data_IF_449711324813
#
_entry.id   IF_449711324813
#
_cell.length_a   1.000
_cell.length_b   1.000
_cell.length_c   1.000
_cell.angle_alpha   90.00
_cell.angle_beta   90.00
_cell.angle_gamma   90.00
#
_symmetry.space_group_name_H-M   'P 1'
#
loop_
_entity.id
_entity.type
_entity.pdbx_description
1 polymer ?
#
# COMPACT_ATOMS: atom_id res chain seq x y z
N UNK A 1 -20.55 -7.48 -13.57
CA UNK A 1 -19.79 -6.30 -12.56
C UNK A 1 -18.72 -6.00 -12.67
N UNK A 2 -18.58 -4.15 -12.63
CA UNK A 2 -17.57 -3.62 -13.05
C UNK A 2 -16.15 -3.38 -11.90
N UNK A 3 -15.38 -3.49 -12.76
CA UNK A 3 -14.17 -2.65 -11.59
C UNK A 3 -14.24 -1.46 -11.27
N UNK A 4 -14.09 -1.12 -10.11
CA UNK A 4 -14.17 0.62 -9.21
C UNK A 4 -12.33 0.86 -9.02
N UNK A 5 -11.97 2.20 -9.34
CA UNK A 5 -10.78 2.56 -9.06
C UNK A 5 -11.16 3.69 -7.67
N UNK A 6 -10.78 3.03 -6.92
CA UNK A 6 -10.68 3.67 -5.49
C UNK A 6 -10.00 4.29 -4.74
N UNK A 7 -9.88 5.93 -4.54
CA UNK A 7 -8.82 6.53 -3.99
C UNK A 7 -9.33 7.07 -2.40
N UNK A 8 -8.14 6.75 -1.25
CA UNK A 8 -8.13 7.07 -0.01
C UNK A 8 -7.82 8.09 0.70
N UNK A 9 -7.69 9.14 1.11
CA UNK A 9 -6.93 9.92 1.33
C UNK A 9 -6.79 10.03 3.11
N UNK A 10 -5.78 9.93 3.62
CA UNK A 10 -5.50 10.04 5.30
C UNK A 10 -4.51 10.85 5.67
N UNK A 11 -4.46 11.60 6.53
CA UNK A 11 -3.33 12.55 7.25
C UNK A 11 -2.53 11.90 8.23
N UNK A 12 -0.90 12.06 8.18
CA UNK A 12 -0.56 11.03 8.87
C UNK A 12 0.95 12.15 9.40
N UNK A 13 0.54 11.40 10.97
CA UNK A 13 2.27 12.55 11.41
C UNK A 13 3.13 12.16 11.33
N UNK A 14 3.27 10.82 11.01
CA UNK A 14 4.92 10.47 10.08
C UNK A 14 5.39 10.86 9.46
N UNK A 15 6.50 11.56 8.84
CA UNK A 15 7.50 12.00 7.77
C UNK A 15 7.13 11.07 6.27
N UNK A 16 7.21 11.32 4.88
CA UNK A 16 7.28 10.74 3.55
C UNK A 16 8.44 9.67 3.87
N UNK A 17 9.31 10.63 4.34
CA UNK A 17 10.38 9.20 4.95
C UNK A 17 9.94 7.84 5.07
N UNK A 18 9.93 7.99 6.28
CA UNK A 18 9.20 7.21 7.68
C UNK A 18 8.39 5.84 6.76
N UNK A 19 7.12 6.83 6.49
CA UNK A 19 5.92 5.65 5.43
C UNK A 19 6.81 5.13 4.32
N UNK A 20 7.91 5.75 3.43
CA UNK A 20 8.11 5.14 2.33
C UNK A 20 8.82 3.93 3.05
N UNK A 21 9.21 4.02 4.22
CA UNK A 21 10.05 2.39 4.78
C UNK A 21 8.84 1.69 5.40
N UNK A 22 7.74 2.04 5.53
CA UNK A 22 6.68 0.95 6.29
C UNK A 22 6.17 0.61 4.43
N UNK A 23 6.12 1.40 3.84
CA UNK A 23 5.59 0.46 2.14
C UNK A 23 6.81 -0.44 1.69
N UNK A 24 8.17 -0.47 1.97
CA UNK A 24 8.87 -1.24 1.32
C UNK A 24 9.70 -2.05 1.77
N UNK A 25 9.93 -1.64 3.05
CA UNK A 25 10.94 -2.63 3.88
C UNK A 25 10.06 -3.92 4.44
N UNK A 26 10.43 -5.36 4.27
CA UNK A 26 10.07 -5.88 4.69
C UNK A 26 9.49 -5.93 6.39
N UNK A 27 10.72 -5.88 6.77
CA UNK A 27 10.73 -5.79 8.58
C UNK A 27 9.65 -4.85 9.13
N UNK A 28 9.29 -3.93 8.09
CA UNK A 28 8.12 -2.31 8.30
C UNK A 28 6.58 -3.24 8.06
N UNK A 29 6.69 -3.72 6.92
CA UNK A 29 5.37 -4.15 6.05
C UNK A 29 4.69 -5.23 7.18
N UNK A 30 5.56 -6.09 7.79
CA UNK A 30 4.77 -7.05 8.65
C UNK A 30 4.14 -6.71 9.91
N UNK A 31 4.72 -4.96 10.07
CA UNK A 31 4.33 -4.59 11.05
C UNK A 31 2.66 -4.19 11.29
N UNK A 32 2.02 -3.88 9.88
CA UNK A 32 0.74 -2.90 9.83
C UNK A 32 -0.03 -3.50 8.49
N UNK A 33 0.80 -4.44 7.83
CA UNK A 33 0.25 -4.85 6.54
C UNK A 33 -0.24 -6.29 6.04
N UNK A 34 1.00 -6.99 6.65
CA UNK A 34 0.78 -8.34 6.07
C UNK A 34 1.44 -9.33 7.78
N UNK A 35 1.15 -10.42 7.95
CA UNK A 35 1.77 -11.25 8.80
C UNK A 35 3.37 -11.60 8.05
N UNK A 36 3.88 -11.94 7.07
CA UNK A 36 4.63 -12.18 6.57
C UNK A 36 5.25 -11.89 5.71
N UNK A 37 6.25 -11.37 4.57
CA UNK A 37 6.57 -11.45 3.36
C UNK A 37 8.01 -11.59 3.25
N UNK A 38 8.15 -12.08 1.84
CA UNK A 38 9.47 -12.25 1.43
C UNK A 38 9.73 -11.33 0.29
N UNK A 39 10.86 -10.83 -0.65
CA UNK A 39 11.11 -10.17 -1.55
C UNK A 39 11.80 -11.16 -2.12
N UNK A 40 11.51 -11.53 -3.48
CA UNK A 40 12.61 -12.18 -4.38
C UNK A 40 12.82 -11.46 -5.39
N UNK A 41 14.16 -10.57 -6.08
CA UNK A 41 14.38 -10.50 -6.89
C UNK A 41 14.99 -11.09 -8.43
N UNK A 42 14.24 -10.29 -9.60
CA UNK A 42 14.52 -11.46 -10.68
C UNK A 42 13.88 -10.43 -12.37
N UNK A 43 14.88 -10.78 -12.58
CA UNK A 43 15.44 -9.89 -13.64
C UNK A 43 15.23 -8.75 -13.38
N UNK A 44 15.80 -7.84 -12.41
CA UNK A 44 15.20 -6.42 -11.88
C UNK A 44 14.59 -5.80 -11.35
N UNK A 45 13.57 -6.85 -11.03
CA UNK A 45 12.30 -6.78 -10.28
C UNK A 45 12.28 -7.17 -9.05
N UNK A 46 11.50 -6.59 -8.09
CA UNK A 46 11.60 -6.91 -7.15
C UNK A 46 10.04 -7.64 -6.57
N UNK A 47 9.59 -8.91 -6.62
CA UNK A 47 8.48 -9.72 -6.20
C UNK A 47 8.62 -9.53 -4.74
N UNK A 48 7.19 -9.37 -4.12
CA UNK A 48 7.06 -9.09 -2.73
C UNK A 48 5.57 -10.13 -2.68
N UNK A 49 6.11 -11.47 -1.98
CA UNK A 49 5.02 -12.31 -1.68
C UNK A 49 4.53 -11.73 -0.51
N UNK A 50 3.41 -11.70 0.00
CA UNK A 50 2.79 -10.84 0.85
C UNK A 50 1.56 -12.07 1.71
N UNK A 51 1.98 -12.65 2.64
CA UNK A 51 1.50 -13.64 3.49
C UNK A 51 0.15 -13.41 4.68
N UNK A 52 -1.11 -13.51 4.65
CA UNK A 52 -1.90 -13.11 5.37
C UNK A 52 -2.17 -14.24 5.89
N UNK A 53 -2.90 -14.51 7.34
CA UNK A 53 -3.82 -16.23 7.87
C UNK A 53 -4.26 -16.03 6.99
N UNK A 54 -4.43 -17.32 6.46
CA UNK A 54 -5.32 -18.56 5.75
C UNK A 54 -4.61 -17.99 4.16
N UNK A 55 -3.66 -16.93 3.89
CA UNK A 55 -3.78 -16.74 2.14
C UNK A 55 -2.71 -16.20 2.11
N UNK A 56 -2.11 -16.53 0.59
CA UNK A 56 -0.37 -15.86 0.25
C UNK A 56 -0.83 -14.82 -1.21
N UNK A 57 -0.38 -13.62 -1.39
CA UNK A 57 -0.38 -13.20 -2.26
C UNK A 57 0.44 -12.39 -3.12
N UNK A 58 0.77 -12.31 -4.46
CA UNK A 58 1.96 -11.84 -4.77
C UNK A 58 1.92 -10.60 -5.36
N UNK A 59 2.86 -9.39 -5.63
CA UNK A 59 2.87 -8.44 -6.16
C UNK A 59 4.20 -8.24 -6.66
N UNK A 60 4.65 -7.00 -7.86
CA UNK A 60 5.62 -6.70 -8.50
C UNK A 60 5.79 -5.44 -7.96
N UNK A 61 6.88 -5.05 -7.61
CA UNK A 61 7.40 -3.53 -7.63
C UNK A 61 7.28 -2.87 -8.49
N UNK A 62 6.23 -2.14 -9.03
CA UNK A 62 6.95 -1.49 -10.58
C UNK A 62 7.22 -0.28 -10.34
N UNK A 63 7.17 0.61 -9.65
CA UNK A 63 8.04 1.51 -9.16
C UNK A 63 7.70 2.50 -7.84
N UNK A 64 9.15 2.73 -7.71
CA UNK A 64 9.49 3.58 -6.21
C UNK A 64 10.17 4.39 -6.17
N UNK A 65 9.64 5.55 -6.12
CA UNK A 65 10.33 6.97 -5.90
C UNK A 65 10.34 7.61 -4.44
N UNK A 66 11.25 7.38 -3.98
CA UNK A 66 11.96 7.72 -2.66
C UNK A 66 11.32 8.71 -2.25
N UNK A 67 10.45 8.10 -1.04
CA UNK A 67 9.46 9.63 -0.04
C UNK A 67 8.22 9.93 -0.98
N UNK A 68 8.09 9.95 -2.02
CA UNK A 68 7.00 9.98 -2.93
C UNK A 68 6.01 8.98 -2.98
N UNK A 69 6.14 7.92 -3.38
CA UNK A 69 4.96 6.89 -4.46
C UNK A 69 5.61 5.84 -4.34
N UNK A 70 5.07 4.67 -4.21
CA UNK A 70 5.29 3.05 -4.32
C UNK A 70 4.34 2.83 -4.85
N UNK A 71 4.45 1.88 -6.03
CA UNK A 71 3.62 1.22 -6.67
C UNK A 71 3.80 -0.58 -6.92
N UNK A 72 2.60 -1.34 -6.89
CA UNK A 72 2.56 -2.48 -6.44
C UNK A 72 1.71 -3.09 -7.70
N UNK A 73 1.63 -4.01 -8.47
CA UNK A 73 1.02 -4.49 -9.17
C UNK A 73 0.51 -6.14 -8.65
N UNK A 74 -0.33 -6.37 -8.18
CA UNK A 74 -0.78 -7.79 -7.61
C UNK A 74 -0.35 -8.77 -8.79
N UNK A 75 -0.17 -9.87 -9.13
CA UNK A 75 0.03 -10.88 -10.07
C UNK A 75 -1.00 -11.49 -10.61
N UNK A 76 -2.28 -11.39 -9.65
CA UNK A 76 -3.54 -11.93 -10.08
C UNK A 76 -4.46 -11.41 -10.33
N UNK A 77 -3.94 -10.04 -10.64
CA UNK A 77 -5.02 -8.60 -11.12
C UNK A 77 -5.73 -9.09 -12.43
N UNK A 78 -7.18 -9.05 -12.65
CA UNK A 78 -7.47 -9.19 -14.09
C UNK A 78 -7.07 -8.52 -14.83
N UNK A 79 -6.90 -7.15 -14.54
CA UNK A 79 -6.51 -6.42 -15.64
C UNK A 79 -4.97 -5.67 -15.73
N UNK A 80 -3.96 -5.83 -16.74
CA UNK A 80 -2.43 -5.62 -16.31
C UNK A 80 -2.62 -4.18 -15.96
N UNK A 81 -3.43 -3.08 -15.97
CA UNK A 81 -3.49 -2.16 -15.44
C UNK A 81 -4.07 -1.70 -14.12
N UNK A 82 -4.41 -2.17 -13.80
CA UNK A 82 -4.87 -2.18 -12.32
C UNK A 82 -3.46 -2.31 -11.31
N UNK A 83 -3.70 -1.70 -10.60
CA UNK A 83 -2.28 -1.35 -9.43
C UNK A 83 -2.40 -0.82 -8.08
N UNK A 84 -1.52 -1.34 -7.43
CA UNK A 84 -1.93 -0.99 -5.56
C UNK A 84 -1.00 0.33 -5.66
N UNK A 85 -1.00 1.93 -4.74
CA UNK A 85 -0.50 2.61 -5.26
C UNK A 85 -0.49 3.47 -4.25
N UNK A 86 0.40 3.94 -3.57
CA UNK A 86 0.69 4.79 -1.99
C UNK A 86 1.63 5.97 -2.11
N UNK A 87 0.90 7.06 -2.72
CA UNK A 87 1.08 8.44 -2.77
C UNK A 87 1.59 9.47 -0.99
N UNK A 88 2.31 9.87 -1.19
CA UNK A 88 3.00 10.73 -0.48
C UNK A 88 3.23 12.41 -0.19
N UNK A 89 2.36 13.03 0.07
CA UNK A 89 2.40 14.48 -0.25
C UNK A 89 3.01 15.45 1.49
N UNK A 90 3.06 16.68 1.14
CA UNK A 90 3.48 17.20 2.52
C UNK A 90 2.48 18.56 2.37
N UNK A 91 1.22 18.28 3.60
CA UNK A 91 0.09 19.37 3.61
C UNK A 91 1.05 20.57 3.57
N UNK A 92 0.78 22.02 2.40
CA UNK A 92 1.71 23.20 2.86
C UNK A 92 0.54 23.94 3.49
N UNK A 93 -0.48 23.30 4.64
CA UNK A 93 -1.01 24.24 5.45
C UNK A 93 -0.49 23.94 6.54
N UNK A 94 -0.39 21.96 7.06
CA UNK A 94 -0.55 21.58 8.39
C UNK A 94 0.48 20.96 8.42
N UNK A 95 1.70 21.10 7.13
CA UNK A 95 3.31 20.07 7.82
C UNK A 95 2.96 18.96 7.50
N UNK A 96 1.94 18.28 7.87
CA UNK A 96 1.47 16.54 8.08
C UNK A 96 1.65 15.93 6.62
N UNK A 97 1.94 15.03 6.75
CA UNK A 97 1.68 13.99 5.49
C UNK A 97 0.31 13.29 5.22
N UNK A 98 -0.01 14.08 3.82
CA UNK A 98 -1.06 13.39 2.94
C UNK A 98 -0.58 11.66 2.56
N UNK A 99 -1.18 11.03 2.57
CA UNK A 99 -1.30 9.28 2.21
C UNK A 99 -2.50 9.38 1.31
N UNK A 100 -2.18 9.27 -0.21
CA UNK A 100 -2.97 8.59 -0.75
C UNK A 100 -3.16 7.37 -1.17
N UNK A 101 -4.08 6.52 -1.31
CA UNK A 101 -3.88 5.35 -1.42
C UNK A 101 -4.98 5.45 -2.84
N UNK A 102 -4.37 4.80 -3.65
CA UNK A 102 -5.29 3.99 -5.10
C UNK A 102 -5.00 2.81 -5.22
N UNK A 103 -6.28 2.00 -5.39
CA UNK A 103 -6.73 0.60 -5.73
C UNK A 103 -7.81 0.37 -6.35
N UNK A 104 -7.71 -0.75 -7.27
CA UNK A 104 -9.20 -1.54 -7.33
C UNK A 104 -9.83 -2.55 -6.85
N UNK A 105 -10.83 -2.68 -7.02
CA UNK A 105 -11.89 -4.19 -6.68
C UNK A 105 -13.17 -3.67 -7.74
N UNK A 106 -13.95 -4.75 -7.61
CA UNK A 106 -15.06 -5.27 -7.84
C UNK A 106 -15.97 -3.90 -6.93
N UNK A 107 -17.14 -3.57 -7.91
CA UNK A 107 -18.20 -2.53 -7.98
C UNK A 107 -19.03 -2.58 -6.29
N UNK A 108 -19.04 -4.02 -6.32
CA UNK A 108 -19.86 -3.96 -5.16
C UNK A 108 -18.89 -4.59 -3.86
N UNK A 109 -17.44 -4.37 -3.52
CA UNK A 109 -16.84 -4.50 -3.05
C UNK A 109 -16.26 -3.18 -2.64
N UNK A 110 -16.96 -2.06 -2.74
CA UNK A 110 -16.04 -0.55 -2.76
C UNK A 110 -15.97 0.07 -1.13
N UNK A 111 -17.08 -0.73 -0.34
CA UNK A 111 -17.28 -0.62 0.72
C UNK A 111 -16.74 -1.25 1.89
N UNK A 112 -16.21 -2.44 1.87
CA UNK A 112 -15.31 -3.63 2.11
C UNK A 112 -14.20 -2.95 1.92
N UNK A 113 -13.84 -2.67 1.09
CA UNK A 113 -12.39 -2.20 0.91
C UNK A 113 -11.64 -1.21 1.63
N UNK A 114 -12.74 -0.27 1.20
CA UNK A 114 -12.25 1.01 2.49
C UNK A 114 -12.33 0.91 3.77
N UNK A 115 -13.24 -0.68 4.58
CA UNK A 115 -12.89 -0.27 5.46
C UNK A 115 -11.36 -1.39 5.99
N UNK A 116 -11.31 -2.30 4.94
CA UNK A 116 -10.00 -3.00 4.89
C UNK A 116 -9.01 -1.30 5.39
N UNK A 117 -8.95 -0.70 3.98
CA UNK A 117 -7.97 0.36 4.24
C UNK A 117 -7.77 1.28 5.70
N UNK A 118 -9.08 1.28 6.21
CA UNK A 118 -9.05 2.02 7.61
C UNK A 118 -8.72 1.75 8.51
N UNK A 119 -9.20 0.35 8.77
CA UNK A 119 -8.09 -0.73 9.63
C UNK A 119 -6.67 -0.70 9.51
N UNK A 120 -5.96 -1.04 8.35
CA UNK A 120 -5.10 -0.67 8.08
C UNK A 120 -3.86 0.36 8.25
N UNK A 121 -4.62 1.40 7.92
CA UNK A 121 -4.20 2.55 8.24
C UNK A 121 -4.37 3.07 9.96
N UNK A 122 -4.70 2.50 10.29
CA UNK A 122 -4.70 2.66 11.93
C UNK A 122 -3.59 1.89 12.77
N UNK A 123 -3.47 0.57 12.17
CA UNK A 123 -2.24 -0.21 12.69
C UNK A 123 -1.09 0.54 12.00
N UNK A 124 -1.29 1.34 10.73
CA UNK A 124 0.08 2.02 10.37
C UNK A 124 0.48 2.92 11.24
N UNK A 125 -0.80 3.83 11.16
CA UNK A 125 -0.26 5.31 12.26
C UNK A 125 0.14 4.70 13.85
N UNK A 126 -0.11 3.60 14.61
CA UNK A 126 0.37 2.93 15.75
C UNK A 126 2.06 2.62 15.54
N UNK A 127 1.84 2.21 14.53
CA UNK A 127 3.54 1.54 14.29
C UNK A 127 4.22 2.63 13.69
N UNK A 128 3.97 3.32 12.90
CA UNK A 128 4.42 4.70 12.20
C UNK A 128 4.93 6.04 13.17
N UNK A 129 4.43 5.99 14.21
CA UNK A 129 3.99 7.39 15.12
C UNK A 129 2.69 8.33 14.79
N UNK A 130 1.72 8.21 14.33
CA UNK A 130 0.69 8.67 13.70
C UNK A 130 0.84 9.11 12.51
#
# INVERSE_FOLDING_TARGET
MSRERIQLEYLMKASPTILYEFFTEPAFLIRWFCDEVDVVEEDGQKRYIFVWSGSEEAAVLVEAEENQSVTFRWEDAEDDEEYLKFTMTKSPITGETVLEITEFCDDDEVEDQTQFWNTQIEKLRRQAGG
#
